data_IF_258116023691
#
_entry.id   IF_258116023691
#
_cell.length_a   1.000
_cell.length_b   1.000
_cell.length_c   1.000
_cell.angle_alpha   90.00
_cell.angle_beta   90.00
_cell.angle_gamma   90.00
#
_symmetry.space_group_name_H-M   'P 1'
#
loop_
_entity.id
_entity.type
_entity.pdbx_description
1 polymer ?
#
# COMPACT_ATOMS: atom_id res chain seq x y z
N UNK A 1 -0.56 -6.62 0.54
CA UNK A 1 -1.13 -5.30 0.44
C UNK A 1 -2.98 -5.53 0.27
N UNK A 2 -3.18 -6.26 -0.86
CA UNK A 2 -4.63 -6.29 -1.11
C UNK A 2 -5.64 -6.91 0.32
N UNK A 3 -4.73 -7.76 1.07
CA UNK A 3 -5.40 -8.57 2.27
C UNK A 3 -5.52 -7.25 3.43
N UNK A 4 -4.55 -6.44 3.47
CA UNK A 4 -4.82 -5.22 4.24
C UNK A 4 -5.80 -4.06 3.70
N UNK A 5 -5.78 -4.20 2.57
CA UNK A 5 -7.01 -2.84 1.90
C UNK A 5 -8.31 -3.59 2.44
N UNK A 6 -8.44 -4.75 2.60
CA UNK A 6 -9.83 -5.34 2.69
C UNK A 6 -10.03 -5.28 3.77
N UNK A 7 -9.06 -5.23 4.94
CA UNK A 7 -9.37 -5.17 6.15
C UNK A 7 -10.68 -4.43 6.33
N UNK A 8 -11.74 -4.91 7.83
CA UNK A 8 -13.20 -4.11 7.78
C UNK A 8 -13.07 -2.60 8.18
N UNK A 9 -11.51 -2.43 8.93
CA UNK A 9 -11.43 -1.30 9.54
C UNK A 9 -10.97 -0.71 8.29
N UNK A 10 -9.89 -0.91 7.15
CA UNK A 10 -9.89 0.09 6.20
C UNK A 10 -10.49 0.05 4.66
N UNK A 11 -10.92 -1.43 4.47
CA UNK A 11 -11.91 -1.00 3.46
C UNK A 11 -11.68 -0.36 1.97
N UNK A 12 -10.60 -0.10 1.77
CA UNK A 12 -9.93 0.96 0.57
C UNK A 12 -10.40 -0.16 -1.01
N UNK A 13 -9.98 -1.40 -0.83
CA UNK A 13 -10.00 -1.86 -2.21
C UNK A 13 -10.28 -3.49 -1.48
N UNK A 14 -10.62 -4.49 -2.37
CA UNK A 14 -11.53 -5.57 -2.51
C UNK A 14 -10.95 -6.54 -3.80
N UNK A 15 -10.57 -7.82 -3.66
CA UNK A 15 -10.64 -8.53 -4.55
C UNK A 15 -11.96 -8.78 -5.31
N UNK A 16 -12.11 -9.12 -6.71
CA UNK A 16 -13.37 -9.43 -7.29
C UNK A 16 -14.63 -9.40 -6.73
N UNK A 17 -15.53 -9.08 -6.59
CA UNK A 17 -17.06 -10.41 -6.30
C UNK A 17 -17.64 -11.09 -7.08
N UNK A 18 -17.73 -12.37 -6.59
CA UNK A 18 -18.10 -13.45 -7.60
C UNK A 18 -19.32 -14.51 -6.51
N UNK A 19 -20.25 -15.05 -6.91
CA UNK A 19 -21.29 -16.05 -6.14
C UNK A 19 -20.39 -17.05 -5.69
N UNK A 20 -20.50 -17.12 -4.23
CA UNK A 20 -19.68 -18.26 -3.45
C UNK A 20 -18.12 -17.90 -3.18
N UNK A 21 -17.34 -16.77 -3.90
CA UNK A 21 -16.24 -16.21 -3.58
C UNK A 21 -16.30 -15.26 -2.13
N UNK A 22 -15.37 -16.27 -1.40
CA UNK A 22 -14.59 -16.29 -0.14
C UNK A 22 -16.02 -15.15 1.04
N UNK A 23 -16.61 -16.15 0.60
CA UNK A 23 -17.90 -15.44 1.56
C UNK A 23 -17.63 -16.70 2.93
N UNK A 24 -19.15 -17.07 3.76
CA UNK A 24 -18.80 -17.88 5.04
C UNK A 24 -20.23 -18.02 5.22
N UNK A 25 -20.61 -19.56 5.63
CA UNK A 25 -21.83 -19.96 6.05
C UNK A 25 -22.62 -19.05 7.16
N UNK A 26 -22.19 -18.49 7.58
CA UNK A 26 -22.38 -17.68 8.77
C UNK A 26 -22.76 -16.25 8.86
N UNK A 27 -21.71 -15.67 7.85
CA UNK A 27 -22.00 -14.46 7.78
C UNK A 27 -21.88 -13.82 6.26
N UNK A 28 -23.21 -13.45 5.97
CA UNK A 28 -23.51 -13.17 4.66
C UNK A 28 -22.97 -11.95 4.00
N UNK A 29 -22.54 -10.97 4.93
CA UNK A 29 -21.63 -10.21 4.34
C UNK A 29 -20.18 -10.24 4.33
N UNK A 30 -19.53 -11.22 4.96
CA UNK A 30 -18.09 -11.57 4.85
C UNK A 30 -17.70 -11.87 3.23
N UNK A 31 -16.61 -11.35 3.10
CA UNK A 31 -16.20 -11.14 2.01
C UNK A 31 -14.06 -11.19 2.06
N UNK A 32 -13.72 -12.74 2.24
CA UNK A 32 -12.08 -12.55 2.42
C UNK A 32 -11.52 -12.72 1.20
N UNK A 33 -10.45 -12.58 1.09
CA UNK A 33 -9.37 -12.12 0.54
C UNK A 33 -8.73 -13.69 -0.01
N UNK A 34 -9.32 -14.29 -0.78
CA UNK A 34 -9.27 -15.80 -1.34
C UNK A 34 -7.82 -15.86 -2.29
N UNK A 35 -7.79 -14.88 -3.08
CA UNK A 35 -6.70 -15.01 -3.73
C UNK A 35 -5.44 -14.24 -3.77
N UNK A 36 -5.42 -13.29 -2.62
CA UNK A 36 -4.42 -13.15 -1.92
C UNK A 36 -4.04 -13.98 -0.74
N UNK A 37 -4.89 -14.59 -0.63
CA UNK A 37 -4.06 -16.38 0.74
C UNK A 37 -3.42 -17.01 -0.21
N UNK A 38 -3.91 -17.24 -1.72
CA UNK A 38 -3.00 -18.20 -2.36
C UNK A 38 -1.60 -17.75 -2.92
N UNK A 39 -1.87 -16.21 -3.42
CA UNK A 39 -0.43 -16.13 -3.46
C UNK A 39 0.51 -15.70 -2.11
N UNK A 40 -0.05 -15.64 -1.19
CA UNK A 40 0.48 -15.40 -0.07
C UNK A 40 1.29 -16.91 0.37
N UNK A 41 0.32 -17.95 0.48
CA UNK A 41 0.49 -19.21 0.83
C UNK A 41 2.25 -20.07 -0.40
N UNK A 42 1.81 -19.55 -1.35
CA UNK A 42 3.10 -19.72 -2.44
C UNK A 42 4.43 -18.87 -1.98
N UNK A 43 4.19 -17.75 -2.05
CA UNK A 43 5.15 -16.69 -1.33
C UNK A 43 5.83 -17.33 0.19
N UNK A 44 4.93 -17.70 0.65
CA UNK A 44 5.54 -18.95 1.88
C UNK A 44 6.52 -19.96 1.83
N UNK A 45 5.68 -20.75 0.81
CA UNK A 45 6.37 -21.67 0.28
C UNK A 45 7.40 -21.82 -0.24
N UNK A 46 7.50 -20.99 -1.81
CA UNK A 46 8.41 -20.92 -2.54
C UNK A 46 10.17 -21.25 -2.36
N UNK A 47 10.13 -20.05 -1.18
CA UNK A 47 12.00 -19.84 -0.32
C UNK A 47 12.26 -21.45 -0.35
N UNK A 48 11.60 -21.79 0.96
CA UNK A 48 12.05 -23.27 0.81
C UNK A 48 12.40 -24.43 -0.32
N UNK A 49 11.79 -24.15 -0.62
CA UNK A 49 11.56 -25.47 -1.76
C UNK A 49 12.63 -24.43 -2.94
N UNK A 50 12.80 -23.34 -3.33
CA UNK A 50 14.18 -22.82 -3.81
C UNK A 50 15.30 -23.34 -3.04
N UNK A 51 15.54 -23.46 -2.20
CA UNK A 51 16.53 -23.61 -0.94
C UNK A 51 17.28 -25.06 -1.35
N UNK A 52 15.77 -26.04 -1.15
CA UNK A 52 16.25 -27.22 -1.86
C UNK A 52 17.05 -27.73 -3.14
N UNK A 53 16.78 -26.50 -3.95
CA UNK A 53 17.01 -26.70 -5.14
C UNK A 53 18.45 -26.75 -5.37
N UNK A 54 19.37 -25.35 -4.68
CA UNK A 54 20.12 -24.53 -4.32
C UNK A 54 21.03 -25.88 -3.76
N UNK A 55 20.14 -26.30 -2.74
CA UNK A 55 21.41 -27.34 -1.73
C UNK A 55 22.08 -28.98 -2.69
N UNK A 56 20.86 -28.60 -3.67
CA UNK A 56 20.98 -30.15 -5.08
C UNK A 56 21.91 -29.77 -5.62
N UNK A 57 22.49 -28.51 -5.53
CA UNK A 57 23.60 -28.20 -7.09
C UNK A 57 25.15 -29.56 -6.63
N UNK A 58 25.13 -29.44 -5.35
CA UNK A 58 26.75 -29.76 -5.26
C UNK A 58 26.11 -31.47 -5.56
N UNK A 59 26.36 -31.52 -6.59
CA UNK A 59 26.53 -33.09 -7.04
C UNK A 59 27.79 -33.77 -7.12
N UNK A 60 27.65 -35.32 -6.76
CA UNK A 60 28.96 -35.89 -6.77
C UNK A 60 29.03 -36.39 -8.51
N UNK A 61 30.30 -36.86 -8.48
CA UNK A 61 30.97 -37.03 -9.88
C UNK A 61 29.84 -37.21 -11.03
N UNK A 62 29.55 -38.03 -11.25
CA UNK A 62 29.03 -37.82 -13.77
C UNK A 62 27.39 -38.02 -12.61
N UNK A 63 27.23 -38.54 -11.65
CA UNK A 63 25.32 -38.06 -11.54
C UNK A 63 25.24 -38.69 -10.55
N UNK A 64 25.21 -37.27 -8.97
CA UNK A 64 24.89 -37.54 -7.18
C UNK A 64 23.99 -38.64 -7.47
N UNK A 65 23.41 -38.89 -6.09
CA UNK A 65 22.53 -39.78 -5.78
C UNK A 65 22.03 -39.18 -4.43
N UNK A 66 20.77 -38.77 -4.10
CA UNK A 66 19.73 -38.12 -3.75
C UNK A 66 19.87 -37.04 -3.93
N UNK A 67 20.64 -35.69 -4.12
CA UNK A 67 20.47 -34.39 -4.72
C UNK A 67 19.64 -34.27 -6.27
N UNK A 68 19.85 -34.79 -7.25
CA UNK A 68 19.02 -35.34 -8.13
C UNK A 68 17.78 -35.08 -7.97
N UNK A 69 17.79 -36.52 -7.33
CA UNK A 69 15.95 -37.10 -7.08
C UNK A 69 15.22 -36.13 -5.90
N UNK A 70 16.19 -35.27 -5.35
CA UNK A 70 15.21 -33.83 -4.90
C UNK A 70 14.95 -33.27 -5.56
N UNK A 71 15.13 -33.03 -6.80
CA UNK A 71 15.20 -32.02 -7.51
C UNK A 71 13.65 -32.78 -8.48
N UNK A 72 13.50 -33.51 -8.37
CA UNK A 72 12.06 -34.13 -9.19
C UNK A 72 10.61 -33.95 -8.91
N UNK A 73 10.40 -33.36 -7.81
CA UNK A 73 9.13 -33.04 -7.36
C UNK A 73 9.27 -31.66 -6.94
N UNK A 74 10.86 -31.07 -6.45
CA UNK A 74 10.60 -30.07 -6.01
C UNK A 74 10.41 -29.00 -7.04
N UNK A 75 10.71 -29.13 -8.26
CA UNK A 75 10.79 -27.91 -9.60
C UNK A 75 9.82 -28.11 -9.81
N UNK A 76 8.78 -29.28 -10.50
CA UNK A 76 7.45 -29.16 -10.63
C UNK A 76 6.35 -28.42 -9.82
N UNK A 77 6.62 -28.52 -8.69
CA UNK A 77 6.31 -28.23 -7.10
C UNK A 77 6.40 -26.13 -7.18
N UNK A 78 7.78 -26.06 -7.51
CA UNK A 78 7.99 -24.43 -7.92
C UNK A 78 6.88 -23.47 -8.93
N UNK A 79 7.24 -24.84 -9.97
CA UNK A 79 6.38 -24.24 -11.39
C UNK A 79 4.51 -24.15 -11.21
N UNK A 80 4.27 -25.04 -10.61
CA UNK A 80 2.67 -24.87 -9.65
C UNK A 80 2.23 -23.78 -9.04
N UNK A 81 3.49 -23.69 -8.15
CA UNK A 81 2.79 -22.65 -6.82
C UNK A 81 3.29 -21.59 -7.86
N UNK A 82 3.79 -20.64 -8.73
CA UNK A 82 4.24 -19.90 -9.21
C UNK A 82 3.07 -19.29 -9.92
N UNK A 83 2.90 -20.56 -10.92
CA UNK A 83 1.54 -20.11 -11.64
C UNK A 83 0.25 -20.37 -11.01
N UNK A 84 -0.06 -20.56 -10.07
CA UNK A 84 -1.13 -20.72 -9.01
C UNK A 84 -1.64 -19.26 -8.43
N UNK A 85 -0.21 -18.56 -7.96
CA UNK A 85 0.14 -17.42 -7.82
C UNK A 85 -0.21 -16.60 -8.93
N UNK A 86 0.05 -16.53 -10.02
CA UNK A 86 0.45 -15.57 -11.28
C UNK A 86 -0.82 -15.19 -11.51
N UNK A 87 -1.85 -16.59 -11.37
CA UNK A 87 -3.26 -16.87 -11.95
C UNK A 87 -4.20 -16.33 -10.96
N UNK A 88 -3.64 -16.03 -10.22
CA UNK A 88 -5.25 -15.34 -8.52
C UNK A 88 -4.77 -14.17 -8.92
N UNK A 89 -3.37 -13.82 -9.00
CA UNK A 89 -2.75 -12.31 -8.58
C UNK A 89 -3.52 -11.27 -10.04
N UNK A 90 -3.35 -12.21 -11.41
CA UNK A 90 -4.03 -11.88 -12.27
C UNK A 90 -5.71 -11.32 -12.34
N UNK A 91 -6.52 -12.35 -11.76
CA UNK A 91 -7.65 -12.01 -11.49
C UNK A 91 -7.55 -11.38 -10.37
N UNK A 92 -7.39 -10.77 -9.39
CA UNK A 92 -7.31 -10.18 -8.11
C UNK A 92 -7.13 -8.40 -9.38
N UNK A 93 -5.74 -8.21 -9.53
CA UNK A 93 -5.46 -6.99 -10.53
C UNK A 93 -6.54 -6.75 -11.20
N UNK A 94 -7.25 -7.74 -12.30
CA UNK A 94 -7.95 -7.28 -13.58
C UNK A 94 -9.63 -7.31 -13.03
N UNK A 95 -10.04 -7.70 -11.42
CA UNK A 95 -10.92 -7.40 -10.99
C UNK A 95 -10.95 -6.53 -9.95
N UNK A 96 -10.14 -5.58 -9.15
CA UNK A 96 -10.12 -5.32 -8.23
C UNK A 96 -10.90 -4.00 -7.52
N UNK A 97 -11.71 -4.11 -7.15
CA UNK A 97 -12.72 -2.82 -6.59
C UNK A 97 -11.95 -2.72 -5.50
N UNK A 98 -11.73 -0.56 -6.17
CA UNK A 98 -11.14 0.44 -4.94
C UNK A 98 -12.47 1.29 -4.68
N UNK A 99 -12.22 1.88 -3.36
CA UNK A 99 -13.30 3.01 -2.94
C UNK A 99 -12.43 3.79 -2.49
N UNK A 100 -12.62 5.10 -3.20
CA UNK A 100 -12.10 6.09 -3.58
C UNK A 100 -12.26 7.19 -2.10
N UNK A 101 -13.95 6.71 -2.23
CA UNK A 101 -14.12 7.46 -0.73
C UNK A 101 -14.12 7.12 0.56
N UNK A 102 -14.12 5.96 1.10
CA UNK A 102 -13.49 5.25 2.01
C UNK A 102 -11.77 5.40 1.85
N UNK A 103 -11.16 5.59 0.72
CA UNK A 103 -9.93 5.91 1.07
C UNK A 103 -9.64 7.69 1.51
N UNK A 104 -10.46 8.61 0.59
CA UNK A 104 -10.71 9.65 1.47
C UNK A 104 -11.31 10.35 3.28
N UNK A 105 -11.92 8.96 3.66
CA UNK A 105 -12.54 8.90 4.89
C UNK A 105 -11.61 8.64 5.61
N UNK A 106 -10.44 7.41 5.56
CA UNK A 106 -9.92 7.55 5.96
C UNK A 106 -8.15 8.13 6.40
N UNK A 107 -7.93 9.14 5.19
CA UNK A 107 -7.26 10.11 5.82
C UNK A 107 -7.68 11.35 6.52
N UNK A 108 -9.14 11.03 7.21
CA UNK A 108 -9.66 11.81 8.12
C UNK A 108 -9.76 11.82 9.56
N UNK A 109 -8.73 9.78 9.60
CA UNK A 109 -8.96 9.56 10.75
C UNK A 109 -7.73 10.09 11.84
N UNK A 110 -6.95 10.62 11.29
CA UNK A 110 -5.68 11.40 11.88
C UNK A 110 -6.05 12.87 12.56
N UNK A 111 -7.20 13.23 11.78
CA UNK A 111 -7.83 14.64 12.01
C UNK A 111 -6.88 15.90 11.64
N UNK A 112 -6.66 15.08 10.03
CA UNK A 112 -5.45 16.26 9.56
C UNK A 112 -3.95 16.01 9.46
N UNK A 113 -3.77 15.54 11.27
CA UNK A 113 -2.21 15.42 10.93
C UNK A 113 -1.44 14.86 10.30
N UNK A 114 -1.69 13.73 9.36
CA UNK A 114 -1.06 13.08 8.33
C UNK A 114 -0.93 14.36 7.35
N UNK A 115 -1.19 15.28 7.29
CA UNK A 115 -0.91 16.51 6.66
C UNK A 115 0.10 17.52 7.21
N UNK A 116 0.56 17.34 7.94
CA UNK A 116 1.49 18.23 9.12
C UNK A 116 2.51 18.69 8.44
N UNK A 117 3.14 17.90 7.82
CA UNK A 117 4.31 18.12 6.69
C UNK A 117 3.77 19.20 6.10
N UNK A 118 3.16 19.37 5.13
CA UNK A 118 2.41 20.03 4.24
C UNK A 118 2.04 21.48 4.90
N UNK A 119 1.46 21.47 5.69
CA UNK A 119 1.58 22.60 6.68
C UNK A 119 2.74 23.11 7.03
N UNK A 120 3.94 22.16 7.60
CA UNK A 120 5.15 22.86 7.88
C UNK A 120 5.96 23.22 6.93
N UNK A 121 6.04 23.05 5.39
CA UNK A 121 6.55 23.68 4.40
C UNK A 121 5.65 24.74 4.31
N UNK A 122 4.36 24.38 3.93
CA UNK A 122 4.01 26.23 4.08
C UNK A 122 3.89 27.20 4.51
N UNK A 123 4.30 26.93 6.40
CA UNK A 123 4.49 27.93 7.16
C UNK A 123 6.01 28.16 6.96
N UNK A 124 7.43 27.27 6.15
CA UNK A 124 8.66 27.39 6.20
C UNK A 124 8.74 28.63 4.89
N UNK A 125 8.04 28.81 4.28
CA UNK A 125 8.16 29.48 3.20
C UNK A 125 7.99 31.26 3.65
N UNK A 126 7.22 31.44 4.79
CA UNK A 126 7.04 32.76 5.73
C UNK A 126 7.66 32.60 6.70
N UNK A 127 7.94 31.93 7.69
CA UNK A 127 8.71 32.74 8.99
C UNK A 127 9.74 31.37 9.21
N UNK A 128 10.43 30.51 8.16
CA UNK A 128 11.42 30.10 8.12
C UNK A 128 11.36 28.59 8.76
N UNK A 129 11.99 27.46 8.29
CA UNK A 129 11.78 26.26 8.65
C UNK A 129 11.94 25.81 10.32
N UNK A 130 12.88 26.11 11.25
CA UNK A 130 12.69 25.95 12.39
C UNK A 130 11.16 26.20 13.32
N UNK A 131 11.18 27.62 12.78
CA UNK A 131 10.11 28.03 13.89
C UNK A 131 8.92 28.13 12.71
N UNK A 132 8.52 27.43 11.62
CA UNK A 132 7.54 26.31 11.26
C UNK A 132 7.23 25.18 11.56
N UNK A 133 8.40 24.45 11.80
CA UNK A 133 7.97 22.94 13.07
C UNK A 133 7.85 23.13 14.19
N UNK A 134 8.23 24.20 14.97
CA UNK A 134 7.71 24.47 16.24
C UNK A 134 6.18 24.92 16.32
N UNK A 135 5.80 25.57 15.53
CA UNK A 135 3.99 25.93 15.50
C UNK A 135 3.61 24.54 15.40
N UNK A 136 4.09 23.87 13.98
CA UNK A 136 3.00 22.61 13.60
C UNK A 136 3.23 21.75 14.96
N UNK A 137 4.36 21.39 15.19
CA UNK A 137 4.68 20.37 16.26
C UNK A 137 3.57 20.82 17.73
N UNK A 138 3.66 21.90 17.99
CA UNK A 138 2.38 22.51 19.47
C UNK A 138 1.23 22.62 18.31
N UNK A 139 0.96 22.44 17.50
CA UNK A 139 -0.27 22.81 17.11
C UNK A 139 -1.05 21.23 16.79
N UNK A 140 -0.30 19.99 16.29
CA UNK A 140 -0.57 18.91 16.57
C UNK A 140 -0.77 18.47 17.93
N UNK A 141 0.19 18.80 18.88
CA UNK A 141 -0.01 18.24 20.31
C UNK A 141 -1.53 18.84 20.62
N UNK A 142 -1.23 20.09 20.50
CA UNK A 142 -2.88 20.45 20.79
C UNK A 142 -4.22 19.89 20.35
N UNK A 143 -3.93 19.55 19.14
CA UNK A 143 -5.28 18.97 17.97
C UNK A 143 -5.15 17.25 18.03
N UNK A 144 -4.25 16.64 19.04
CA UNK A 144 -4.19 15.08 19.25
C UNK A 144 -5.04 15.35 21.01
N UNK A 145 -4.68 16.16 21.83
CA UNK A 145 -4.79 16.05 22.99
C UNK A 145 -6.25 16.89 23.33
N UNK A 146 -6.84 17.76 22.04
CA UNK A 146 -8.52 18.42 22.23
C UNK A 146 -9.21 17.67 21.30
N UNK A 147 -8.73 16.40 20.79
CA UNK A 147 -9.49 15.43 19.70
C UNK A 147 -9.90 16.75 18.62
N UNK A 148 -8.97 18.04 18.40
CA UNK A 148 -9.80 18.51 17.36
C UNK A 148 -8.80 18.60 15.85
N UNK A 149 -9.42 19.26 14.88
CA UNK A 149 -8.77 19.05 13.63
C UNK A 149 -7.57 20.01 13.57
N UNK A 150 -5.85 19.01 13.06
CA UNK A 150 -5.09 20.44 13.19
C UNK A 150 -5.23 21.98 12.06
N UNK A 151 -5.91 21.71 11.14
CA UNK A 151 -6.39 22.80 10.48
C UNK A 151 -6.98 24.00 11.34
N UNK A 152 -8.11 23.45 12.47
CA UNK A 152 -8.71 24.36 13.07
C UNK A 152 -7.88 24.93 14.23
N UNK A 153 -7.01 24.44 14.91
CA UNK A 153 -6.11 24.55 15.50
C UNK A 153 -5.12 25.45 14.83
N UNK A 154 -4.48 25.39 14.14
CA UNK A 154 -3.41 26.32 13.42
C UNK A 154 -4.22 27.55 12.55
N UNK A 155 -5.40 27.29 12.72
CA UNK A 155 -6.55 28.57 12.17
C UNK A 155 -6.85 29.54 13.66
N UNK A 156 -6.42 28.78 14.41
CA UNK A 156 -6.46 29.64 15.70
C UNK A 156 -5.28 30.09 16.41
N UNK A 157 -3.97 29.65 15.85
CA UNK A 157 -2.95 29.95 16.48
C UNK A 157 -2.26 31.54 15.84
N UNK A 158 -2.55 32.51 16.52
CA UNK A 158 -1.72 33.78 15.92
C UNK A 158 -0.54 33.28 14.96
N UNK A 159 0.53 32.78 15.93
CA UNK A 159 1.98 32.43 14.84
C UNK A 159 1.23 31.55 13.51
N UNK A 160 0.47 30.81 13.60
CA UNK A 160 0.07 30.65 11.93
C UNK A 160 -0.96 31.17 11.11
N UNK A 161 -1.71 31.85 12.10
CA UNK A 161 -2.90 32.13 10.94
C UNK A 161 -2.63 33.68 10.68
N UNK A 162 -1.75 34.30 11.23
CA UNK A 162 -0.93 35.38 10.25
C UNK A 162 -0.21 35.28 9.19
N UNK A 163 0.33 34.49 8.99
CA UNK A 163 1.23 33.51 7.34
C UNK A 163 0.07 32.51 6.60
N UNK A 164 -0.98 32.03 7.11
CA UNK A 164 -1.32 31.10 6.55
C UNK A 164 -2.96 31.30 7.63
N UNK A 165 -3.53 32.49 5.91
CA UNK A 165 -4.90 32.86 6.27
C UNK A 165 -6.29 31.56 5.38
N UNK A 166 -7.27 30.90 6.31
CA UNK A 166 -8.19 30.15 6.28
C UNK A 166 -8.03 29.31 4.93
N UNK A 167 -8.21 30.20 4.01
CA UNK A 167 -8.20 29.52 2.58
C UNK A 167 -7.01 28.69 2.59
N UNK A 168 -5.69 29.59 2.59
CA UNK A 168 -4.44 28.50 1.97
C UNK A 168 -4.34 27.42 2.82
N UNK A 169 -5.14 27.34 4.35
CA UNK A 169 -5.16 26.18 5.41
C UNK A 169 -6.08 25.43 4.59
N UNK A 170 -6.93 25.74 3.62
CA UNK A 170 -7.82 24.70 3.04
C UNK A 170 -7.21 23.70 2.13
N UNK A 171 -6.45 24.76 1.27
CA UNK A 171 -5.50 23.99 0.25
C UNK A 171 -4.47 23.32 0.71
N UNK A 172 -3.97 23.61 1.57
CA UNK A 172 -2.81 22.81 2.27
C UNK A 172 -3.48 21.37 3.03
N UNK A 173 -4.28 21.47 3.39
CA UNK A 173 -5.37 20.25 4.02
C UNK A 173 -5.77 19.52 3.41
N UNK A 174 -5.89 19.67 2.13
CA UNK A 174 -6.61 18.72 1.02
C UNK A 174 -5.85 17.81 0.50
N UNK A 175 -5.66 16.24 1.13
CA UNK A 175 -4.58 15.67 0.48
C UNK A 175 -4.30 15.03 -1.32
N UNK A 176 -5.20 16.05 -2.11
CA UNK A 176 -4.92 15.83 -3.29
C UNK A 176 -3.59 17.05 -3.46
N UNK A 177 -3.40 17.77 -2.90
CA UNK A 177 -2.39 18.78 -3.10
C UNK A 177 -1.01 18.43 -2.29
N UNK A 178 -0.91 17.17 -1.76
CA UNK A 178 0.21 16.36 -1.45
C UNK A 178 0.25 15.09 -1.48
N UNK A 179 0.63 15.13 -3.15
CA UNK A 179 0.41 13.62 -4.19
C UNK A 179 2.39 13.43 -4.43
N UNK A 180 2.87 14.61 -4.02
CA UNK A 180 4.30 14.31 -4.69
C UNK A 180 4.73 14.13 -5.89
N UNK A 181 5.67 13.38 -6.18
CA UNK A 181 5.89 12.25 -7.79
C UNK A 181 4.84 11.50 -8.25
N UNK A 182 4.35 11.30 -6.82
CA UNK A 182 2.94 9.74 -7.54
C UNK A 182 2.86 9.67 -8.99
N UNK A 183 2.33 10.88 -9.31
CA UNK A 183 1.57 10.86 -11.09
C UNK A 183 2.95 10.27 -11.87
N UNK A 184 4.04 11.47 -11.81
CA UNK A 184 5.19 11.02 -12.76
C UNK A 184 6.08 9.62 -12.71
N UNK A 185 5.97 9.47 -10.89
CA UNK A 185 6.19 7.52 -10.90
C UNK A 185 5.28 6.95 -11.39
N UNK A 186 4.11 6.89 -11.78
CA UNK A 186 3.18 5.88 -12.86
C UNK A 186 3.21 5.92 -13.65
N UNK A 187 3.27 7.54 -13.86
CA UNK A 187 3.76 7.77 -16.24
C UNK A 187 4.91 7.14 -16.48
N UNK A 188 5.89 6.97 -15.36
CA UNK A 188 7.10 6.28 -16.08
C UNK A 188 7.36 4.98 -16.34
N UNK A 189 6.77 4.39 -15.55
CA UNK A 189 6.27 2.95 -15.42
C UNK A 189 5.91 2.27 -16.72
N UNK A 190 4.62 2.96 -16.81
CA UNK A 190 3.75 2.87 -18.06
C UNK A 190 4.39 3.33 -19.37
N UNK A 191 5.48 4.23 -19.75
CA UNK A 191 6.05 4.31 -20.47
C UNK A 191 7.10 3.36 -20.51
N UNK A 192 8.04 2.62 -19.62
CA UNK A 192 8.82 1.87 -19.66
C UNK A 192 7.73 0.55 -20.01
N UNK A 193 6.76 0.15 -19.33
CA UNK A 193 6.37 -1.22 -19.89
C UNK A 193 5.54 -1.18 -21.55
N UNK A 194 5.11 0.06 -22.17
CA UNK A 194 4.89 0.54 -23.48
C UNK A 194 6.06 -0.21 -24.18
N UNK A 195 7.45 0.96 -23.93
CA UNK A 195 8.23 0.83 -24.56
C UNK A 195 9.03 -1.36 -24.94
N UNK A 196 8.79 -1.60 -23.81
CA UNK A 196 8.80 -3.36 -23.68
C UNK A 196 8.19 -3.42 -24.46
N UNK A 197 6.93 -3.43 -24.94
CA UNK A 197 5.87 -3.90 -25.58
C UNK A 197 5.96 -4.43 -27.52
N UNK A 198 7.03 -2.56 -27.50
CA UNK A 198 6.63 -2.05 -28.92
C UNK A 198 8.85 -3.25 -29.19
N UNK A 199 8.81 -3.56 -28.44
CA UNK A 199 10.52 -4.48 -28.87
C UNK A 199 10.48 -5.90 -28.96
N UNK A 200 9.11 -6.35 -28.01
CA UNK A 200 8.81 -8.12 -28.40
C UNK A 200 8.15 -8.11 -29.47
#
# INVERSE_FOLDING_TARGET
>A
DVSLLMQTEVGEAFEPAAEGRGGSSTMPQKRNPVSAAVALAAAARVPGLVATLLSAMVQEHERGLGGWHAEWETLPELCVLAAGALRQTVDTIEGLEVDPARMRSNLEATRGRILAEAASMALAARVGRSQAHEIVERASRRAAESGRQLREVLAEDPAAAKHLPAKDLAEVFDPRNWLGESAALVDRVLAERRRRREAT
#
